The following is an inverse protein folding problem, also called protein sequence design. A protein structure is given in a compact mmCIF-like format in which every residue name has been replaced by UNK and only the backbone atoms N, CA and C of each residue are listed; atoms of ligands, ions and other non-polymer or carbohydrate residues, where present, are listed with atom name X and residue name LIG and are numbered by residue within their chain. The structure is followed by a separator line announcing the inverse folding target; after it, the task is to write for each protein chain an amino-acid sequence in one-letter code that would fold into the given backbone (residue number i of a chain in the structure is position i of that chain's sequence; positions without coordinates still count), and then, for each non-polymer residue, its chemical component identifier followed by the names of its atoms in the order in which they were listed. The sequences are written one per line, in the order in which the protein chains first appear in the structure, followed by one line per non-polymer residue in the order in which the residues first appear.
data_IF_759394172808
#
_entry.id   IF_759394172808
#
_cell.length_a   1.000
_cell.length_b   1.000
_cell.length_c   1.000
_cell.angle_alpha   90.00
_cell.angle_beta   90.00
_cell.angle_gamma   90.00
#
_symmetry.space_group_name_H-M   'P 1'
#
loop_
_entity.id
_entity.type
_entity.pdbx_description
1 polymer ?
#
# COMPACT_ATOMS: atom_id res chain seq x y z
N UNK A 1 -5.60 13.82 -15.31
CA UNK A 1 -6.76 12.34 -14.77
C UNK A 1 -5.93 11.28 -14.36
N UNK A 2 -5.99 11.18 -12.92
CA UNK A 2 -5.50 9.99 -11.58
C UNK A 2 -6.54 8.63 -12.08
N UNK A 3 -7.20 8.43 -13.01
CA UNK A 3 -7.99 7.59 -13.52
C UNK A 3 -7.57 6.21 -13.52
N UNK A 4 -7.40 5.07 -12.78
CA UNK A 4 -6.75 4.22 -12.83
C UNK A 4 -7.36 2.93 -13.66
N UNK A 5 -6.91 2.47 -14.44
CA UNK A 5 -7.48 1.45 -15.51
C UNK A 5 -7.87 0.42 -14.83
N UNK A 6 -9.34 -0.30 -15.67
CA UNK A 6 -10.13 -1.16 -15.25
C UNK A 6 -10.43 -1.95 -16.04
N UNK A 7 -9.87 -3.51 -16.19
CA UNK A 7 -10.33 -4.45 -16.94
C UNK A 7 -11.32 -5.39 -16.76
N UNK A 8 -11.92 -6.21 -17.50
CA UNK A 8 -12.49 -7.02 -17.11
C UNK A 8 -11.85 -8.52 -17.25
N UNK A 9 -11.90 -9.30 -16.04
CA UNK A 9 -10.81 -10.52 -15.73
C UNK A 9 -11.11 -11.70 -15.70
N UNK A 10 -11.64 -12.51 -16.38
CA UNK A 10 -12.42 -13.59 -15.12
C UNK A 10 -13.77 -13.44 -14.61
N UNK A 11 -14.71 -12.59 -15.45
CA UNK A 11 -15.79 -12.15 -14.84
C UNK A 11 -15.59 -11.82 -13.54
N UNK A 12 -14.56 -10.55 -13.49
CA UNK A 12 -14.45 -9.13 -12.28
C UNK A 12 -14.27 -8.24 -13.03
N UNK A 13 -14.01 -7.12 -12.59
CA UNK A 13 -13.82 -5.76 -12.61
C UNK A 13 -12.51 -5.44 -11.83
N UNK A 14 -11.14 -5.64 -12.40
CA UNK A 14 -10.04 -5.36 -12.37
C UNK A 14 -9.59 -4.31 -12.30
N UNK A 15 -9.14 -3.58 -11.36
CA UNK A 15 -8.53 -2.11 -10.97
C UNK A 15 -6.74 -2.40 -11.04
N UNK A 16 -6.37 -1.70 -12.20
CA UNK A 16 -4.86 -2.21 -12.86
C UNK A 16 -3.90 -1.53 -11.98
N UNK A 17 -3.82 -1.41 -10.67
CA UNK A 17 -2.48 -0.93 -10.16
C UNK A 17 -1.49 -1.77 -10.37
N UNK A 18 -0.91 -2.62 -10.87
CA UNK A 18 0.18 -3.29 -11.27
C UNK A 18 1.22 -2.42 -12.75
N UNK A 19 -0.37 -1.66 -13.32
CA UNK A 19 0.40 -1.21 -14.48
C UNK A 19 0.71 0.34 -14.22
N UNK A 20 0.97 0.81 -12.49
CA UNK A 20 1.35 1.88 -11.82
C UNK A 20 3.07 1.27 -11.58
N UNK A 21 3.87 1.91 -12.06
CA UNK A 21 4.76 1.69 -11.45
C UNK A 21 4.93 2.27 -9.87
N UNK A 22 5.06 1.74 -9.01
CA UNK A 22 5.05 1.64 -7.33
C UNK A 22 3.64 1.86 -7.13
N UNK A 23 2.65 1.10 -7.46
CA UNK A 23 1.49 0.84 -7.14
C UNK A 23 0.13 2.14 -7.04
N UNK A 24 -0.63 1.75 -6.91
CA UNK A 24 -1.27 2.62 -6.83
C UNK A 24 -1.28 3.78 -5.65
N UNK A 25 -0.97 3.19 -4.73
CA UNK A 25 -0.09 4.57 -2.82
C UNK A 25 0.72 5.34 -4.09
N UNK A 26 1.04 5.05 -4.58
CA UNK A 26 1.87 5.92 -5.60
C UNK A 26 1.58 7.31 -6.04
N UNK A 27 0.35 6.91 -6.66
CA UNK A 27 -0.91 8.35 -7.26
C UNK A 27 -0.59 9.09 -6.07
N UNK A 28 -1.66 8.90 -4.88
CA UNK A 28 -2.09 9.70 -3.81
C UNK A 28 -0.70 10.30 -3.77
N UNK A 29 0.14 9.59 -3.10
CA UNK A 29 1.39 10.11 -2.72
C UNK A 29 1.94 11.33 -3.58
N UNK A 30 1.95 11.36 -4.55
CA UNK A 30 1.87 12.22 -5.75
C UNK A 30 1.63 13.48 -5.82
N UNK A 31 0.77 13.54 -4.98
CA UNK A 31 -0.61 14.77 -4.63
C UNK A 31 -0.35 15.09 -3.64
N UNK A 32 -0.19 14.39 -2.50
CA UNK A 32 -0.04 14.74 -1.58
C UNK A 32 1.15 15.03 -1.20
N UNK A 33 2.48 14.89 -1.52
CA UNK A 33 3.48 14.95 -1.34
C UNK A 33 3.78 16.49 -1.87
N UNK A 34 3.35 17.02 -2.97
CA UNK A 34 2.99 18.14 -3.39
C UNK A 34 3.09 19.13 -2.74
N UNK A 35 1.97 19.11 -1.46
CA UNK A 35 0.91 19.84 -0.36
C UNK A 35 2.14 19.90 1.13
N UNK A 36 3.03 18.97 1.05
CA UNK A 36 3.78 19.15 2.34
C UNK A 36 4.96 19.44 1.94
N UNK A 37 5.52 20.89 2.46
CA UNK A 37 7.09 22.15 2.80
C UNK A 37 7.94 21.32 3.15
N UNK A 38 8.25 20.37 4.19
CA UNK A 38 9.03 19.64 4.49
C UNK A 38 10.21 19.14 3.12
N UNK A 39 11.13 19.10 3.07
CA UNK A 39 12.21 18.20 1.74
C UNK A 39 12.43 17.47 2.87
N UNK A 40 12.09 16.61 3.68
CA UNK A 40 12.06 15.49 4.04
C UNK A 40 10.81 14.82 4.70
N UNK A 41 10.89 13.52 4.01
CA UNK A 41 9.84 12.53 4.59
C UNK A 41 10.25 11.46 5.81
N UNK A 42 9.60 10.96 6.64
CA UNK A 42 10.17 9.41 7.22
C UNK A 42 8.56 8.71 7.23
N UNK A 43 9.25 7.78 6.88
CA UNK A 43 8.32 6.60 7.02
C UNK A 43 8.88 5.07 7.49
N UNK A 44 7.87 4.23 8.37
CA UNK A 44 9.07 2.62 8.28
C UNK A 44 8.00 1.97 7.25
N UNK A 45 8.66 1.31 7.07
CA UNK A 45 8.41 0.38 6.08
C UNK A 45 8.12 -1.06 5.97
N UNK A 46 8.39 -1.91 5.39
CA UNK A 46 8.36 -3.28 5.14
C UNK A 46 8.60 -3.97 3.72
N UNK A 47 9.32 -4.86 4.13
CA UNK A 47 10.55 -5.53 2.96
C UNK A 47 10.04 -6.20 1.82
N UNK A 48 8.67 -6.85 2.56
CA UNK A 48 7.65 -7.12 1.10
C UNK A 48 6.55 -6.22 0.67
N UNK A 49 6.24 -5.28 1.29
CA UNK A 49 5.50 -4.28 0.47
C UNK A 49 5.72 -3.15 -0.08
N UNK A 50 4.91 -2.51 -1.18
CA UNK A 50 5.43 -1.44 -2.34
C UNK A 50 5.90 0.08 -1.60
N UNK A 51 5.29 0.09 -0.40
CA UNK A 51 5.50 1.30 0.17
C UNK A 51 6.85 1.84 0.07
N UNK A 52 8.02 1.21 0.32
CA UNK A 52 8.92 1.92 0.01
C UNK A 52 9.37 2.55 -1.61
N UNK A 53 9.19 1.46 -2.68
CA UNK A 53 9.19 1.87 -3.68
C UNK A 53 8.17 3.20 -4.13
N UNK A 54 6.91 3.20 -3.44
CA UNK A 54 6.06 3.89 -3.94
C UNK A 54 6.48 5.32 -3.34
N UNK A 55 7.03 5.67 -2.03
CA UNK A 55 7.39 6.69 -1.46
C UNK A 55 8.64 7.05 -2.34
N UNK A 56 10.02 6.34 -2.35
CA UNK A 56 11.48 6.89 -3.54
C UNK A 56 10.63 7.12 -4.84
N UNK A 57 9.73 6.89 -5.57
CA UNK A 57 9.60 7.20 -6.88
C UNK A 57 8.45 8.94 -6.84
N UNK A 58 7.20 8.98 -5.60
CA UNK A 58 7.10 10.03 -5.33
C UNK A 58 8.00 11.47 -4.65
N UNK A 59 8.87 10.99 -3.82
CA UNK A 59 9.78 11.58 -3.20
C UNK A 59 10.55 12.12 -4.79
N UNK A 60 11.08 11.22 -5.28
CA UNK A 60 12.00 11.85 -6.27
C UNK A 60 11.11 13.10 -7.62
N UNK A 61 9.66 12.29 -7.74
CA UNK A 61 8.84 13.62 -8.13
C UNK A 61 8.67 15.10 -7.99
N UNK A 62 9.40 14.90 -6.35
CA UNK A 62 8.54 16.46 -6.25
C UNK A 62 9.98 17.02 -5.31
N UNK A 63 11.25 16.15 -5.71
CA UNK A 63 12.66 16.95 -5.04
C UNK A 63 13.03 16.87 -3.55
N UNK A 64 12.13 15.84 -3.46
CA UNK A 64 12.30 15.88 -1.81
C UNK A 64 13.04 14.49 -1.26
N UNK A 65 13.78 14.14 -0.40
CA UNK A 65 14.70 12.88 0.42
C UNK A 65 13.28 11.91 1.36
N UNK A 66 13.33 10.74 1.18
CA UNK A 66 12.56 9.82 1.63
C UNK A 66 13.53 9.12 2.29
N UNK A 67 13.32 9.27 3.84
CA UNK A 67 13.77 8.37 5.09
C UNK A 67 13.30 6.97 5.36
N UNK A 68 13.25 5.82 4.92
CA UNK A 68 12.76 4.70 5.04
C UNK A 68 13.23 3.83 6.14
N UNK A 69 12.45 3.50 7.21
CA UNK A 69 13.34 2.67 8.58
C UNK A 69 12.78 1.41 8.50
N UNK A 70 13.40 0.39 8.49
CA UNK A 70 13.43 -0.89 8.51
C UNK A 70 13.67 -1.56 9.86
N UNK A 71 12.47 -2.90 10.56
CA UNK A 71 12.66 -3.60 11.74
C UNK A 71 13.82 -4.46 11.16
N UNK A 72 14.47 -4.78 12.19
CA UNK A 72 15.63 -5.42 12.05
C UNK A 72 16.64 -5.18 10.69
N UNK A 73 17.47 -7.18 10.52
CA UNK A 73 18.33 -6.74 9.72
C UNK A 73 17.89 -6.61 8.30
N UNK A 74 18.80 -5.81 7.56
CA UNK A 74 18.54 -5.98 5.64
C UNK A 74 18.40 -7.20 5.33
N UNK A 75 16.84 -7.34 4.73
CA UNK A 75 16.68 -8.46 3.73
C UNK A 75 16.67 -8.26 2.46
N UNK A 76 17.14 -9.23 1.94
CA UNK A 76 17.40 -8.63 0.41
C UNK A 76 16.33 -9.43 -0.42
N UNK A 77 15.20 -8.17 -1.08
CA UNK A 77 13.96 -8.20 -1.36
C UNK A 77 13.90 -7.72 -2.92
N UNK A 78 12.55 -8.10 -3.80
CA UNK A 78 12.71 -7.24 -5.01
C UNK A 78 12.25 -5.55 -4.76
N UNK A 79 11.68 -5.13 -3.25
CA UNK A 79 11.51 -3.84 -3.14
C UNK A 79 13.06 -3.17 -2.54
N UNK A 80 13.87 -3.79 -1.95
CA UNK A 80 15.05 -3.60 -1.31
C UNK A 80 16.74 -3.37 -2.36
N UNK A 81 16.23 -4.21 -3.33
CA UNK A 81 17.13 -3.95 -4.32
C UNK A 81 16.40 -2.85 -5.41
N UNK A 82 15.19 -2.70 -5.70
CA UNK A 82 15.26 -1.58 -6.73
C UNK A 82 15.53 -0.19 -5.81
N UNK A 83 15.31 -0.30 -4.78
CA UNK A 83 15.45 1.12 -4.13
C UNK A 83 17.09 1.73 -4.03
N UNK A 84 18.03 0.86 -3.99
CA UNK A 84 19.29 0.92 -4.31
C UNK A 84 20.08 2.07 -5.17
N UNK A 85 18.82 1.80 -6.60
CA UNK A 85 19.44 2.52 -7.73
C UNK A 85 18.21 4.37 -6.99
N UNK A 86 18.23 4.57 -5.89
CA UNK A 86 17.65 5.76 -5.74
C UNK A 86 18.14 6.94 -4.86
N UNK A 87 18.85 7.84 -5.29
CA UNK A 87 19.57 8.45 -4.88
C UNK A 87 18.91 9.39 -3.66
N UNK A 88 17.39 9.43 -4.06
CA UNK A 88 16.79 10.12 -3.09
C UNK A 88 16.13 9.76 -1.45
N UNK A 89 17.06 8.28 -1.66
CA UNK A 89 16.46 7.58 -0.51
C UNK A 89 17.58 7.40 0.54
N UNK A 90 17.63 7.48 1.96
CA UNK A 90 18.25 6.78 2.94
C UNK A 90 17.28 6.15 3.80
N UNK A 91 17.92 4.82 3.49
CA UNK A 91 17.36 3.38 4.57
C UNK A 91 18.12 3.74 5.96
N UNK A 92 17.11 3.31 6.93
CA UNK A 92 17.49 3.31 8.37
C UNK A 92 17.17 1.78 9.11
N UNK A 93 18.26 0.83 8.80
CA UNK A 93 17.95 0.31 9.68
C UNK A 93 17.94 -0.55 11.21
N UNK A 94 16.72 -0.73 12.17
CA UNK A 94 16.80 -0.01 13.42
C UNK A 94 17.10 -1.54 13.73
N UNK A 95 17.49 -2.13 14.67
CA UNK A 95 17.47 -3.50 15.26
C UNK A 95 16.96 -3.48 16.53
N UNK A 96 16.84 -3.02 17.35
CA UNK A 96 15.66 -2.90 18.23
C UNK A 96 14.15 -3.56 18.50
N UNK A 97 14.14 -3.40 17.46
CA UNK A 97 12.70 -3.54 16.56
C UNK A 97 12.74 -4.78 16.05
N UNK A 98 11.52 -5.98 15.64
CA UNK A 98 11.51 -6.62 14.99
C UNK A 98 10.35 -6.61 13.63
N UNK A 99 9.14 -5.75 14.37
CA UNK A 99 8.24 -5.21 13.46
C UNK A 99 7.85 -3.91 12.86
N UNK A 100 7.47 -3.50 11.60
CA UNK A 100 7.62 -2.37 10.84
C UNK A 100 6.80 -1.43 12.47
N UNK A 101 5.25 -2.09 12.83
CA UNK A 101 4.75 -1.22 13.67
C UNK A 101 5.21 -0.93 15.23
N UNK A 102 6.30 -1.85 15.62
CA UNK A 102 6.93 -1.04 16.88
C UNK A 102 7.61 0.13 16.61
N UNK A 103 8.08 0.62 15.48
CA UNK A 103 8.65 1.75 15.28
C UNK A 103 8.24 2.94 14.99
N UNK A 104 6.67 2.90 15.61
CA UNK A 104 5.56 4.11 14.72
C UNK A 104 5.94 5.25 15.99
N UNK A 105 6.66 4.95 17.22
CA UNK A 105 6.92 5.77 17.72
C UNK A 105 8.46 6.92 17.88
N UNK A 106 8.79 5.84 17.32
CA UNK A 106 10.25 5.99 17.24
C UNK A 106 10.39 6.87 15.59
N UNK A 107 10.02 6.45 15.07
CA UNK A 107 10.17 7.06 13.03
C UNK A 107 8.98 8.63 13.52
N UNK A 108 8.13 8.72 14.60
CA UNK A 108 7.56 10.11 14.44
C UNK A 108 8.73 10.98 15.47
N UNK A 109 9.42 10.68 16.31
CA UNK A 109 9.93 11.28 17.23
C UNK A 109 11.24 11.71 16.41
N UNK A 110 11.92 10.55 16.14
CA UNK A 110 13.05 11.02 15.08
C UNK A 110 12.86 12.20 14.35
N UNK A 111 11.42 12.02 12.99
CA UNK A 111 10.71 12.87 12.18
C UNK A 111 10.62 14.32 12.86
N UNK A 112 10.01 14.45 13.92
CA UNK A 112 10.15 15.60 14.61
C UNK A 112 11.69 16.38 14.71
N UNK A 113 12.59 15.55 15.68
CA UNK A 113 13.73 15.86 15.66
C UNK A 113 14.67 16.53 14.65
N UNK A 114 14.40 16.22 13.00
CA UNK A 114 15.05 15.77 12.27
C UNK A 114 14.71 17.00 10.94
N UNK A 115 13.35 17.90 11.52
CA UNK A 115 12.64 18.57 10.87
C UNK A 115 12.16 18.06 9.70
N UNK A 116 11.11 16.86 9.80
CA UNK A 116 10.92 15.62 8.62
C UNK A 116 9.32 15.76 8.74
N UNK A 117 8.30 15.57 7.81
CA UNK A 117 7.50 15.31 7.40
C UNK A 117 7.10 13.74 7.85
N UNK A 118 6.35 13.25 9.26
CA UNK A 118 6.09 11.34 9.70
C UNK A 118 5.16 11.34 8.78
N UNK A 119 5.33 10.62 8.17
CA UNK A 119 4.09 9.52 7.35
C UNK A 119 4.06 8.53 8.17
N UNK A 120 2.57 8.12 8.72
CA UNK A 120 2.70 6.66 9.69
C UNK A 120 2.19 5.56 8.58
N UNK A 121 2.27 4.23 9.18
CA UNK A 121 2.38 3.05 8.53
C UNK A 121 1.16 3.19 7.54
N UNK A 122 1.53 2.83 6.50
CA UNK A 122 0.25 2.66 5.25
C UNK A 122 0.81 4.10 4.29
N UNK A 123 0.96 5.09 5.14
CA UNK A 123 0.63 6.97 4.58
C UNK A 123 -0.54 7.32 5.13
N UNK A 124 -1.06 6.74 6.12
CA UNK A 124 -2.24 6.81 6.96
C UNK A 124 -2.31 8.27 7.64
N UNK A 125 -2.50 9.56 6.80
CA UNK A 125 -2.67 10.62 6.70
C UNK A 125 -3.69 11.36 6.21
N UNK A 126 -4.28 12.47 6.77
CA UNK A 126 -5.47 13.18 6.18
C UNK A 126 -5.03 13.62 4.89
N UNK A 127 -4.05 13.89 4.38
CA UNK A 127 -3.72 14.38 2.94
C UNK A 127 -3.42 13.32 2.12
N UNK A 128 -3.00 12.07 2.37
CA UNK A 128 -2.61 11.35 2.06
C UNK A 128 -4.23 10.20 1.40
N UNK A 129 -5.06 10.39 2.65
CA UNK A 129 -6.17 9.45 2.30
C UNK A 129 -7.49 10.50 1.80
N UNK A 130 -6.98 11.43 1.82
CA UNK A 130 -8.30 12.44 0.48
C UNK A 130 -7.90 12.10 -0.69
N UNK A 131 -6.68 11.98 -1.29
CA UNK A 131 -6.33 11.68 -2.55
C UNK A 131 -6.46 10.39 -2.80
N UNK A 132 -6.01 9.65 -2.10
CA UNK A 132 -7.11 7.93 -2.05
C UNK A 132 -8.53 7.85 -2.47
N UNK A 133 -9.21 8.06 -1.62
CA UNK A 133 -10.59 8.23 -1.96
C UNK A 133 -11.13 9.18 -3.44
N UNK A 134 -10.45 10.12 -3.50
CA UNK A 134 -10.65 10.91 -4.28
C UNK A 134 -10.24 9.98 -6.04
N UNK A 135 -8.90 9.82 -5.89
CA UNK A 135 -9.04 8.06 -7.03
C UNK A 135 -9.62 7.26 -6.84
N UNK A 136 -10.23 6.62 -6.05
CA UNK A 136 -11.34 5.34 -5.77
C UNK A 136 -12.32 6.14 -6.56
N UNK A 137 -13.07 7.34 -5.89
CA UNK A 137 -14.55 7.65 -6.44
C UNK A 137 -14.21 7.71 -7.98
N UNK A 138 -13.16 8.55 -8.73
CA UNK A 138 -12.66 8.80 -9.83
C UNK A 138 -12.65 7.75 -10.74
N UNK A 139 -12.10 5.84 -10.54
CA UNK A 139 -11.89 5.11 -11.07
C UNK A 139 -13.36 4.20 -11.00
N UNK A 140 -14.08 4.09 -10.01
CA UNK A 140 -15.25 3.54 -9.96
C UNK A 140 -16.43 4.34 -9.39
N UNK A 141 -17.31 4.23 -9.86
CA UNK A 141 -18.33 6.06 -9.57
C UNK A 141 -19.44 4.61 -8.46
N UNK A 142 -19.60 3.95 -8.48
CA UNK A 142 -20.43 3.10 -7.83
C UNK A 142 -20.59 1.52 -7.94
N UNK A 143 -19.34 0.72 -7.47
CA UNK A 143 -19.74 -0.38 -7.10
C UNK A 143 -20.39 -1.34 -6.09
N UNK A 144 -20.82 -2.86 -6.30
CA UNK A 144 -21.89 -3.22 -5.51
C UNK A 144 -20.78 -4.09 -4.71
N UNK A 145 -19.63 -4.74 -4.69
CA UNK A 145 -18.50 -5.37 -4.20
C UNK A 145 -17.33 -4.96 -4.51
N UNK A 146 -16.43 -4.64 -3.47
CA UNK A 146 -14.52 -4.43 -3.81
C UNK A 146 -14.23 -5.33 -2.52
N UNK A 147 -13.19 -5.94 -3.38
CA UNK A 147 -12.00 -6.85 -2.91
C UNK A 147 -10.74 -6.00 -2.19
N UNK A 148 -9.58 -6.33 -1.48
CA UNK A 148 -8.50 -5.20 -1.32
C UNK A 148 -7.51 -6.63 -0.30
N UNK A 149 -6.08 -6.39 -0.63
CA UNK A 149 -5.34 -6.81 0.33
C UNK A 149 -6.00 -5.89 2.02
N UNK A 150 -5.69 -6.28 2.77
CA UNK A 150 -5.23 -5.40 4.16
C UNK A 150 -3.84 -5.75 4.92
N UNK A 151 -2.91 -5.07 4.83
CA UNK A 151 -1.85 -4.83 5.66
C UNK A 151 -1.59 -3.75 6.74
N UNK A 152 -1.49 -2.28 6.45
CA UNK A 152 -1.50 -1.35 7.18
C UNK A 152 -3.12 -0.80 7.41
N UNK A 153 -4.19 -1.56 6.59
CA UNK A 153 -5.60 -1.10 6.63
C UNK A 153 -6.28 0.42 6.45
N UNK A 154 -4.76 1.23 6.01
CA UNK A 154 -5.15 2.04 5.33
C UNK A 154 -6.14 2.42 3.58
N UNK A 155 -5.82 1.38 2.85
CA UNK A 155 -5.91 1.40 1.37
C UNK A 155 -7.70 0.92 1.98
N UNK A 156 -8.43 -0.04 2.46
CA UNK A 156 -9.45 -0.96 2.72
C UNK A 156 -10.43 0.46 3.93
N UNK A 157 -9.60 1.46 4.41
CA UNK A 157 -10.49 2.49 5.24
C UNK A 157 -10.78 3.77 4.11
N UNK A 158 -9.70 3.99 3.39
CA UNK A 158 -10.48 4.61 2.18
C UNK A 158 -11.11 4.42 1.27
N UNK A 159 -10.75 3.24 1.04
CA UNK A 159 -12.09 2.35 -0.20
C UNK A 159 -13.54 2.43 0.70
N UNK A 160 -13.43 2.07 2.30
CA UNK A 160 -14.92 2.34 2.84
C UNK A 160 -15.22 3.69 2.57
N UNK A 161 -14.37 4.56 2.93
CA UNK A 161 -14.92 6.09 2.88
C UNK A 161 -15.68 6.72 1.12
N UNK A 162 -14.75 5.85 0.62
CA UNK A 162 -15.02 6.14 -0.66
C UNK A 162 -16.42 5.87 -1.11
N UNK A 163 -16.75 4.62 -0.91
CA UNK A 163 -18.18 4.20 -1.13
C UNK A 163 -18.79 3.39 0.22
N UNK A 164 -19.75 4.32 0.94
CA UNK A 164 -19.98 4.11 2.57
C UNK A 164 -21.37 2.92 2.31
N UNK A 165 -21.68 2.64 1.07
CA UNK A 165 -23.23 1.44 0.65
C UNK A 165 -22.52 0.52 0.22
N UNK A 166 -21.41 0.01 -0.20
CA UNK A 166 -20.66 -1.09 -0.84
C UNK A 166 -20.38 -2.07 -0.15
N UNK A 167 -20.39 -3.47 -0.40
CA UNK A 167 -19.89 -4.40 0.47
C UNK A 167 -18.16 -4.20 0.17
N UNK A 168 -17.47 -3.96 1.06
CA UNK A 168 -16.02 -4.03 1.08
C UNK A 168 -15.02 -4.84 2.20
N UNK A 169 -15.03 -6.11 1.05
CA UNK A 169 -13.95 -6.97 1.93
C UNK A 169 -13.07 -7.04 1.91
N UNK A 170 -12.17 -6.99 2.65
CA UNK A 170 -10.81 -7.32 3.34
C UNK A 170 -9.95 -8.56 3.79
N UNK A 171 -8.76 -8.84 2.86
CA UNK A 171 -8.25 -9.64 3.03
C UNK A 171 -6.53 -9.73 3.92
N UNK A 172 -7.12 -9.82 5.39
CA UNK A 172 -6.03 -9.73 6.11
C UNK A 172 -4.55 -10.47 5.53
N UNK A 173 -3.42 -9.66 5.45
CA UNK A 173 -2.04 -10.25 5.35
C UNK A 173 -1.77 -11.05 6.69
N UNK A 174 -1.78 -10.54 8.02
CA UNK A 174 -1.29 -10.91 9.15
C UNK A 174 0.18 -10.02 9.71
N UNK A 175 0.15 -8.55 9.05
CA UNK A 175 0.99 -8.14 9.56
C UNK A 175 0.37 -6.48 10.65
N UNK A 176 -1.06 -6.65 10.90
CA UNK A 176 -1.39 -5.67 12.30
C UNK A 176 -2.57 -6.51 12.18
N UNK A 177 -3.35 -6.56 13.00
CA UNK A 177 -4.76 -7.05 13.86
C UNK A 177 -5.21 -6.22 13.48
N UNK A 178 -6.84 -6.64 12.46
CA UNK A 178 -7.97 -5.55 12.09
C UNK A 178 -9.24 -6.27 12.18
N UNK A 179 -9.95 -5.61 13.28
CA UNK A 179 -11.25 -5.95 13.81
C UNK A 179 -12.28 -6.22 12.95
N UNK A 180 -12.17 -5.73 11.76
CA UNK A 180 -12.83 -5.69 10.89
C UNK A 180 -12.79 -5.76 9.28
N UNK A 181 -12.38 -7.21 9.21
CA UNK A 181 -11.77 -8.05 8.14
C UNK A 181 -12.50 -9.35 7.95
N UNK A 182 -12.92 -9.74 7.31
CA UNK A 182 -13.12 -11.00 7.48
C UNK A 182 -12.57 -11.98 7.35
N UNK A 183 -11.77 -12.36 6.33
CA UNK A 183 -10.39 -13.42 5.88
C UNK A 183 -9.30 -12.76 6.03
N UNK A 184 -7.90 -13.73 6.68
CA UNK A 184 -6.78 -13.65 7.43
C UNK A 184 -6.10 -14.96 6.04
N UNK A 185 -5.04 -14.85 5.40
CA UNK A 185 -4.21 -15.53 4.92
C UNK A 185 -2.86 -16.00 5.50
N UNK A 186 -2.80 -17.43 5.39
CA UNK A 186 -2.01 -18.58 6.07
C UNK A 186 -0.61 -17.82 5.62
N UNK A 187 -0.33 -17.74 4.54
CA UNK A 187 0.84 -17.52 4.22
C UNK A 187 1.53 -16.46 4.93
N UNK A 188 2.76 -17.06 5.36
CA UNK A 188 3.44 -15.44 5.99
C UNK A 188 4.26 -14.69 4.99
N UNK A 189 4.29 -13.26 5.23
CA UNK A 189 4.73 -12.44 4.47
C UNK A 189 5.66 -12.72 3.21
N UNK A 190 7.12 -13.78 3.51
CA UNK A 190 8.00 -14.11 2.63
C UNK A 190 7.61 -15.25 2.00
N UNK A 191 6.58 -15.91 2.05
CA UNK A 191 5.73 -16.91 0.79
C UNK A 191 4.85 -16.11 0.27
N UNK A 192 4.93 -16.77 -1.07
CA UNK A 192 3.84 -16.69 -2.09
C UNK A 192 2.75 -16.86 -2.13
N UNK A 193 2.12 -16.29 -2.51
CA UNK A 193 0.60 -16.57 -2.69
C UNK A 193 0.28 -18.43 -3.43
N UNK A 194 -0.64 -18.76 -2.91
CA UNK A 194 -0.65 -20.42 -3.31
C UNK A 194 -0.91 -20.53 -4.75
N UNK A 195 -2.48 -19.77 -5.00
CA UNK A 195 -3.24 -19.07 -6.48
C UNK A 195 -2.89 -18.33 -6.70
N UNK A 196 -2.50 -18.14 -7.43
CA UNK A 196 -2.43 -16.82 -8.54
C UNK A 196 -3.49 -16.11 -9.26
N UNK A 197 -3.67 -15.03 -9.46
CA UNK A 197 -4.96 -14.88 -10.22
C UNK A 197 -4.40 -14.71 -11.51
N UNK A 198 -5.48 -14.51 -12.42
CA UNK A 198 -5.34 -14.47 -13.91
C UNK A 198 -4.73 -13.04 -14.35
N UNK A 199 -4.10 -12.15 -13.80
CA UNK A 199 -3.30 -11.18 -14.12
C UNK A 199 -2.15 -10.55 -12.98
N UNK A 200 -1.25 -9.85 -13.62
CA UNK A 200 -0.08 -9.38 -12.84
C UNK A 200 -0.34 -8.47 -11.66
N UNK A 201 0.09 -9.57 -10.36
CA UNK A 201 0.09 -8.60 -8.97
C UNK A 201 0.78 -9.09 -8.12
N UNK A 202 1.01 -8.29 -7.61
CA UNK A 202 2.59 -8.83 -6.32
C UNK A 202 2.17 -10.14 -5.73
N UNK A 203 3.48 -11.07 -5.91
CA UNK A 203 3.83 -12.43 -5.56
C UNK A 203 3.21 -12.55 -3.55
N UNK A 204 4.06 -11.97 -3.03
CA UNK A 204 4.11 -12.02 -1.55
C UNK A 204 3.03 -11.05 -0.94
N UNK A 205 2.21 -10.19 -1.45
CA UNK A 205 1.31 -9.41 -1.29
C UNK A 205 -0.28 -9.49 -1.93
N UNK A 206 -0.71 -8.46 -2.81
CA UNK A 206 -1.60 -8.60 -3.56
C UNK A 206 -2.57 -9.60 -3.86
N UNK A 207 -0.98 -10.88 -4.61
CA UNK A 207 -2.06 -11.72 -5.12
C UNK A 207 -2.43 -13.03 -4.03
N UNK A 208 -2.27 -12.87 -2.77
CA UNK A 208 -3.10 -13.60 -1.76
C UNK A 208 -3.86 -13.76 -1.87
N UNK A 209 -4.96 -12.37 -2.51
CA UNK A 209 -6.37 -12.35 -2.24
C UNK A 209 -6.89 -13.10 -2.67
N UNK A 210 -6.36 -13.97 -4.22
CA UNK A 210 -7.10 -14.56 -4.93
C UNK A 210 -7.98 -15.78 -4.56
N UNK A 211 -7.37 -16.16 -3.82
CA UNK A 211 -8.25 -17.46 -3.34
C UNK A 211 -9.72 -17.15 -3.14
N UNK A 212 -9.75 -15.96 -2.07
CA UNK A 212 -10.61 -15.70 -1.51
C UNK A 212 -11.66 -15.42 -2.43
N UNK A 213 -11.17 -13.90 -3.25
CA UNK A 213 -12.91 -13.74 -4.40
C UNK A 213 -12.39 -14.76 -5.25
N UNK A 214 -11.90 -15.68 -5.87
CA UNK A 214 -11.99 -16.62 -6.70
C UNK A 214 -13.35 -17.99 -5.72
N UNK A 215 -13.40 -18.04 -4.53
CA UNK A 215 -14.77 -18.47 -3.39
C UNK A 215 -15.66 -17.66 -3.13
N UNK A 216 -15.42 -16.44 -3.09
CA UNK A 216 -16.35 -15.93 -1.91
C UNK A 216 -17.02 -14.51 -2.98
N UNK A 217 -16.60 -13.73 -3.67
CA UNK A 217 -16.94 -12.56 -4.59
C UNK A 217 -18.11 -13.22 -5.52
N UNK A 218 -18.63 -12.02 -5.81
CA UNK A 218 -20.20 -12.01 -6.55
C UNK A 218 -19.22 -11.38 -7.96
N UNK A 219 -19.98 -12.30 -9.28
CA UNK A 219 -19.62 -11.94 -10.35
C UNK A 219 -19.51 -10.36 -10.45
N UNK A 220 -19.18 -9.93 -11.16
CA UNK A 220 -18.50 -8.21 -11.54
C UNK A 220 -18.27 -7.35 -10.36
N UNK A 221 -17.87 -8.05 -9.09
CA UNK A 221 -16.93 -7.55 -8.10
C UNK A 221 -16.10 -6.83 -8.75
N UNK A 222 -15.71 -5.83 -7.83
CA UNK A 222 -14.24 -5.41 -7.95
C UNK A 222 -13.05 -6.10 -7.12
N UNK A 223 -11.94 -6.09 -8.11
CA UNK A 223 -10.32 -6.64 -7.64
C UNK A 223 -9.93 -4.87 -7.55
N UNK A 224 -9.65 -4.64 -6.11
CA UNK A 224 -8.95 -3.33 -6.38
C UNK A 224 -7.22 -4.07 -5.50
N UNK A 225 -6.22 -4.28 -6.91
CA UNK A 225 -5.08 -4.56 -7.50
C UNK A 225 -4.05 -3.30 -7.33
N UNK A 226 -3.85 -3.66 -5.98
CA UNK A 226 -2.83 -2.54 -5.06
C UNK A 226 -1.53 -1.92 -6.64
N UNK A 227 -0.95 -3.47 -6.47
CA UNK A 227 0.28 -3.49 -7.22
C UNK A 227 0.70 -4.96 -7.69
#
# INVERSE_FOLDING_TARGET
MNKLLVHEIAGFRVVRGDLVVGGIKRLALDLALSKIEESKVACAVHEFGHSGLALALATKKCGKKAHLFWAGKPKNTYVTEHLKSFSNIQSHFVFEFEKQHEMSSFVKNWAKENKAFHLPIGFNCELFRNELINIAKETISSPKEVWTTVGSGTTITCLREAWPSTKINGVNLGFLNHDNVEFTVLEKADEVAEEFPPYPSANFYDAKIWRFVKKHASKGAVIWNIA
#
